data_IF_677021461257
#
_entry.id   IF_677021461257
#
_cell.length_a   1.000
_cell.length_b   1.000
_cell.length_c   1.000
_cell.angle_alpha   90.00
_cell.angle_beta   90.00
_cell.angle_gamma   90.00
#
_symmetry.space_group_name_H-M   'P 1'
#
loop_
_entity.id
_entity.type
_entity.pdbx_description
1 polymer ?
#
# COMPACT_ATOMS: atom_id res chain seq x y z
N UNK A 1 25.04 -8.62 1.59
CA UNK A 1 24.65 -10.02 2.43
C UNK A 1 23.37 -9.51 2.31
N UNK A 2 22.53 -10.65 2.30
CA UNK A 2 21.14 -10.48 2.98
C UNK A 2 20.80 -10.67 4.46
N UNK A 3 20.36 -9.27 4.33
CA UNK A 3 20.26 -9.29 6.41
C UNK A 3 19.05 -10.44 6.26
N UNK A 4 18.53 -11.36 6.96
CA UNK A 4 17.74 -11.78 7.92
C UNK A 4 17.21 -10.89 9.04
N UNK A 5 16.21 -9.74 8.60
CA UNK A 5 15.44 -8.81 9.85
C UNK A 5 13.92 -10.10 9.70
N UNK A 6 12.80 -9.98 10.62
CA UNK A 6 12.03 -10.25 10.76
C UNK A 6 11.08 -9.86 9.91
N UNK A 7 10.07 -10.45 9.66
CA UNK A 7 8.78 -9.50 8.67
C UNK A 7 8.44 -8.52 9.62
N UNK A 8 8.51 -7.48 9.32
CA UNK A 8 7.76 -6.43 10.45
C UNK A 8 6.11 -7.10 10.26
N UNK A 9 5.08 -6.80 11.54
CA UNK A 9 4.01 -7.08 11.85
C UNK A 9 2.89 -6.07 12.07
N UNK A 10 3.26 -5.22 12.10
CA UNK A 10 2.87 -3.37 12.18
C UNK A 10 3.91 -2.39 12.46
N UNK A 11 3.23 -1.20 12.40
CA UNK A 11 3.97 -0.02 11.95
C UNK A 11 5.03 0.13 13.17
N UNK A 12 5.11 -0.35 14.33
CA UNK A 12 6.18 -0.23 15.33
C UNK A 12 6.86 -1.01 15.25
N UNK A 13 7.00 -2.26 14.44
CA UNK A 13 8.13 -3.19 14.28
C UNK A 13 9.17 -2.04 12.71
N UNK A 14 8.66 -1.54 12.12
CA UNK A 14 8.97 -0.65 11.68
C UNK A 14 9.93 0.80 12.19
N UNK A 15 10.13 1.25 13.54
CA UNK A 15 10.77 1.81 13.85
C UNK A 15 12.48 1.08 14.17
N UNK A 16 12.31 -0.01 14.39
CA UNK A 16 13.48 -0.94 15.28
C UNK A 16 14.51 -0.84 14.11
N UNK A 17 15.51 0.42 14.72
CA UNK A 17 16.88 0.07 14.08
C UNK A 17 17.52 -1.16 13.37
N UNK A 18 16.92 -1.81 13.55
CA UNK A 18 17.75 -3.08 12.74
C UNK A 18 17.59 -2.81 11.33
N UNK A 19 16.60 -2.47 11.02
CA UNK A 19 15.98 -1.87 9.49
C UNK A 19 16.45 -0.96 9.16
N UNK A 20 17.84 -0.07 9.61
CA UNK A 20 18.24 0.78 9.29
C UNK A 20 18.88 0.88 8.09
N UNK A 21 18.58 1.66 6.85
CA UNK A 21 19.09 1.26 5.54
C UNK A 21 18.47 0.52 5.01
N UNK A 22 17.52 -0.03 5.07
CA UNK A 22 16.53 -1.04 4.96
C UNK A 22 14.91 -0.79 4.28
N UNK A 23 14.40 -0.34 4.67
CA UNK A 23 12.93 0.16 4.27
C UNK A 23 13.06 0.87 3.67
N UNK A 24 11.82 0.72 2.52
CA UNK A 24 11.19 1.28 1.12
C UNK A 24 9.75 2.12 1.98
N UNK A 25 9.26 3.33 1.18
CA UNK A 25 8.34 3.88 1.60
C UNK A 25 8.04 4.90 0.36
N UNK A 26 6.48 5.05 -0.05
CA UNK A 26 6.62 5.85 -1.15
C UNK A 26 5.66 7.18 -0.85
N UNK A 27 5.93 8.25 -1.31
CA UNK A 27 5.50 9.55 -0.79
C UNK A 27 4.46 9.87 -0.56
N UNK A 28 3.90 10.11 0.52
CA UNK A 28 2.51 10.48 0.82
C UNK A 28 1.59 11.55 -0.28
N UNK A 29 2.79 12.50 -0.34
CA UNK A 29 1.97 13.64 -1.39
C UNK A 29 1.99 13.13 -2.91
N UNK A 30 2.54 11.93 -3.47
CA UNK A 30 2.10 11.51 -4.83
C UNK A 30 1.80 10.23 -4.99
N UNK A 31 1.33 9.18 -3.42
CA UNK A 31 0.61 8.50 -3.55
C UNK A 31 -0.69 8.25 -2.53
N UNK A 32 -1.70 7.56 -3.28
CA UNK A 32 -2.92 8.04 -2.32
C UNK A 32 -3.28 6.84 -1.76
N UNK A 33 -2.48 5.84 -1.95
CA UNK A 33 -2.49 4.29 -0.87
C UNK A 33 -1.66 4.50 0.15
N UNK A 34 -0.28 5.17 -0.22
CA UNK A 34 0.03 5.61 1.06
C UNK A 34 -0.30 6.70 1.89
N UNK A 35 -1.01 7.80 1.59
CA UNK A 35 -1.92 8.86 1.75
C UNK A 35 -2.36 8.12 2.77
N UNK A 36 -3.36 7.27 2.41
CA UNK A 36 -4.37 6.83 3.51
C UNK A 36 -4.09 5.97 4.23
N UNK A 37 -2.45 5.37 4.17
CA UNK A 37 -1.88 4.25 5.31
C UNK A 37 -1.16 5.13 6.40
N UNK A 38 -0.84 6.35 5.71
CA UNK A 38 -0.88 7.90 6.78
C UNK A 38 -1.84 8.24 7.73
N UNK A 39 -2.39 8.35 6.91
CA UNK A 39 -3.68 8.95 7.89
C UNK A 39 -4.41 7.76 8.38
N UNK A 40 -4.49 6.77 8.26
CA UNK A 40 -4.96 5.84 9.17
C UNK A 40 -4.22 5.61 10.64
N UNK A 41 -3.03 5.25 10.53
CA UNK A 41 -1.81 5.57 11.46
C UNK A 41 -2.23 6.49 12.16
N UNK A 42 -2.06 7.80 11.86
CA UNK A 42 -2.32 9.22 12.52
C UNK A 42 -4.10 9.03 13.39
N UNK A 43 -4.95 8.00 12.85
CA UNK A 43 -6.31 8.43 13.56
C UNK A 43 -6.13 7.15 14.64
N UNK A 44 -5.44 6.14 14.35
CA UNK A 44 -5.20 4.70 14.88
C UNK A 44 -4.26 5.41 16.38
N UNK A 45 -3.28 5.84 16.19
CA UNK A 45 -2.36 6.48 17.22
C UNK A 45 -2.33 7.82 17.94
N UNK A 46 -3.20 8.27 17.51
CA UNK A 46 -3.37 9.95 17.55
C UNK A 46 -1.89 10.53 17.20
N UNK A 47 -2.15 12.32 16.51
CA UNK A 47 -0.92 13.30 16.22
C UNK A 47 0.28 12.97 16.59
N UNK A 48 0.36 13.19 17.82
CA UNK A 48 1.81 12.84 18.23
C UNK A 48 2.70 11.87 17.93
N UNK A 49 1.63 10.72 18.40
CA UNK A 49 2.41 9.41 18.05
C UNK A 49 2.63 8.95 17.25
N UNK A 50 1.46 9.03 16.41
CA UNK A 50 1.51 8.83 14.68
C UNK A 50 2.63 9.61 13.71
N UNK A 51 3.19 11.05 14.27
CA UNK A 51 3.88 11.33 13.85
C UNK A 51 5.39 10.73 14.21
N UNK A 52 5.26 10.63 15.74
CA UNK A 52 6.75 9.96 16.29
C UNK A 52 7.21 8.62 15.41
N UNK A 53 5.95 7.56 15.02
CA UNK A 53 6.47 6.64 14.84
C UNK A 53 6.61 6.95 12.92
N UNK A 54 6.27 7.69 12.54
CA UNK A 54 6.45 7.53 11.28
C UNK A 54 7.98 8.78 10.95
N UNK A 55 8.08 9.38 11.67
CA UNK A 55 9.44 10.13 11.65
C UNK A 55 10.92 9.00 12.16
N UNK A 56 10.60 7.96 13.04
CA UNK A 56 11.02 7.03 13.69
C UNK A 56 11.61 5.93 12.43
N UNK A 57 10.36 5.70 11.82
CA UNK A 57 10.55 4.62 11.17
C UNK A 57 11.52 5.23 9.11
N UNK A 58 11.01 7.16 8.98
CA UNK A 58 11.75 7.70 8.21
C UNK A 58 13.26 7.28 8.44
N UNK A 59 14.12 7.43 9.47
CA UNK A 59 15.28 7.25 9.94
C UNK A 59 15.82 5.98 9.12
N UNK A 60 14.78 4.76 9.15
CA UNK A 60 15.02 3.70 8.73
C UNK A 60 15.01 3.52 7.51
N UNK A 61 14.19 4.33 6.20
CA UNK A 61 14.27 4.40 4.72
C UNK A 61 15.61 4.25 3.84
N UNK A 62 15.79 3.43 2.97
CA UNK A 62 16.94 3.58 1.99
C UNK A 62 16.65 4.56 0.90
N UNK A 63 15.33 4.78 0.46
CA UNK A 63 14.49 5.87 -0.10
C UNK A 63 12.82 5.68 -0.36
N UNK A 64 12.90 7.54 -0.43
CA UNK A 64 11.45 7.59 -1.02
C UNK A 64 10.94 7.34 -2.31
N UNK A 65 9.96 6.46 -2.76
CA UNK A 65 9.69 6.66 -3.94
C UNK A 65 8.65 7.57 -4.46
N UNK A 66 8.62 7.97 -5.69
CA UNK A 66 7.16 8.78 -6.21
C UNK A 66 6.16 7.92 -6.06
N UNK A 67 5.91 6.81 -6.67
CA UNK A 67 4.71 6.20 -6.86
C UNK A 67 4.80 4.82 -6.20
N UNK A 68 3.51 4.39 -5.34
CA UNK A 68 3.44 3.11 -4.71
C UNK A 68 4.16 1.78 -5.18
N UNK A 69 3.34 1.73 -6.20
CA UNK A 69 3.72 0.38 -6.95
C UNK A 69 5.38 -0.03 -6.77
N UNK A 70 6.04 0.73 -7.34
CA UNK A 70 7.63 0.62 -6.97
C UNK A 70 8.23 0.61 -6.23
N UNK A 71 7.61 0.31 -4.50
CA UNK A 71 8.34 -0.40 -3.21
C UNK A 71 8.31 -1.60 -3.36
N UNK A 72 7.11 -2.49 -4.30
CA UNK A 72 7.40 -3.85 -4.46
C UNK A 72 8.45 -4.53 -5.46
N UNK A 73 8.42 -3.31 -6.18
CA UNK A 73 9.33 -4.12 -7.91
C UNK A 73 10.90 -3.44 -6.78
N UNK A 74 11.32 -2.61 -5.98
CA UNK A 74 12.24 -1.95 -5.54
C UNK A 74 12.86 -3.07 -4.33
N UNK A 75 11.51 -3.70 -3.82
CA UNK A 75 12.16 -4.82 -2.62
C UNK A 75 12.75 -5.70 -3.57
N UNK A 76 11.54 -6.86 -4.31
CA UNK A 76 12.00 -7.37 -5.40
C UNK A 76 13.60 -7.45 -6.25
N UNK A 77 13.94 -5.86 -6.66
CA UNK A 77 15.28 -5.92 -7.02
C UNK A 77 16.43 -5.67 -6.28
N UNK A 78 16.14 -6.02 -4.89
CA UNK A 78 17.27 -6.25 -3.57
C UNK A 78 17.31 -4.91 -2.49
N UNK A 79 16.90 -3.40 -3.68
CA UNK A 79 17.04 -2.13 -2.69
C UNK A 79 16.88 -1.84 -1.46
N UNK A 80 16.01 -2.73 -0.86
CA UNK A 80 15.48 -2.80 0.45
C UNK A 80 14.84 -4.02 0.54
N UNK A 81 14.76 -4.36 2.07
CA UNK A 81 13.51 -5.28 2.50
C UNK A 81 12.04 -5.50 2.65
N UNK A 82 11.80 -4.24 3.17
CA UNK A 82 10.19 -4.33 3.78
C UNK A 82 10.20 -3.10 3.48
N UNK A 83 8.21 -2.51 3.53
CA UNK A 83 8.05 -1.67 3.14
C UNK A 83 6.27 -1.71 3.02
N UNK A 84 5.91 -0.42 3.46
CA UNK A 84 4.39 -0.41 3.28
C UNK A 84 3.40 -0.31 1.81
N UNK A 85 2.66 -1.49 1.47
CA UNK A 85 2.43 -1.53 0.51
C UNK A 85 0.52 -2.33 0.54
N UNK A 86 -0.47 -2.06 -0.61
CA UNK A 86 -1.45 -2.84 -0.81
C UNK A 86 -0.96 -3.95 -1.50
N UNK A 87 -2.47 -5.35 -0.96
CA UNK A 87 -2.51 -6.08 -0.97
C UNK A 87 -2.28 -6.50 -2.64
N UNK A 88 -2.93 -5.40 -3.37
CA UNK A 88 -3.16 -5.27 -5.21
C UNK A 88 -2.05 -5.22 -5.96
N UNK A 89 -0.74 -4.75 -5.22
CA UNK A 89 0.32 -4.69 -5.44
C UNK A 89 1.39 -5.90 -5.12
N UNK A 90 0.96 -5.91 -3.96
CA UNK A 90 1.52 -7.50 -3.63
C UNK A 90 1.64 -8.79 -3.91
N UNK A 91 0.35 -8.78 -4.39
CA UNK A 91 -0.15 -10.03 -5.20
C UNK A 91 0.30 -10.54 -6.57
N UNK A 92 0.38 -9.14 -7.07
CA UNK A 92 1.39 -9.42 -8.05
C UNK A 92 3.02 -10.17 -8.45
N UNK A 93 3.63 -9.75 -7.43
CA UNK A 93 5.04 -10.40 -6.32
C UNK A 93 4.95 -11.79 -5.87
N UNK A 94 3.59 -12.30 -5.15
CA UNK A 94 3.82 -13.19 -4.41
C UNK A 94 4.23 -14.52 -5.14
N UNK A 95 3.83 -14.92 -6.44
CA UNK A 95 4.77 -15.49 -7.25
C UNK A 95 6.24 -15.72 -7.05
N UNK A 96 6.90 -15.13 -6.79
CA UNK A 96 8.21 -15.01 -6.03
C UNK A 96 8.03 -15.93 -5.01
N UNK A 97 9.18 -16.67 -4.36
CA UNK A 97 9.01 -17.52 -3.10
C UNK A 97 9.67 -16.84 -1.73
N UNK A 98 10.89 -15.56 -2.63
CA UNK A 98 10.97 -14.65 -1.40
C UNK A 98 10.62 -13.22 -0.75
N UNK A 99 9.27 -13.43 -1.49
CA UNK A 99 8.55 -12.01 -0.82
C UNK A 99 7.37 -12.79 -0.54
N UNK A 100 6.84 -12.22 0.97
CA UNK A 100 5.75 -12.47 1.86
C UNK A 100 5.17 -11.08 1.98
N UNK A 101 4.08 -11.03 1.89
CA UNK A 101 3.09 -9.79 2.72
C UNK A 101 2.21 -10.30 3.97
N UNK A 102 1.71 -9.63 4.43
CA UNK A 102 1.26 -9.78 5.55
C UNK A 102 0.51 -8.36 6.16
N UNK A 103 -0.88 -8.60 6.43
CA UNK A 103 -1.64 -7.31 6.71
C UNK A 103 -1.47 -7.28 8.20
N UNK A 104 -1.03 -5.53 8.13
CA UNK A 104 -1.12 -5.36 9.93
C UNK A 104 -2.59 -5.41 10.52
N UNK A 105 -2.54 -5.69 11.74
CA UNK A 105 -3.67 -5.70 12.86
C UNK A 105 -4.72 -4.89 12.76
N UNK A 106 -4.32 -3.78 12.10
CA UNK A 106 -5.03 -2.52 12.17
C UNK A 106 -5.26 -1.84 10.75
N UNK A 107 -4.84 -2.43 9.88
CA UNK A 107 -5.10 -1.83 8.14
C UNK A 107 -6.17 -1.39 7.68
N UNK A 108 -6.32 -0.28 7.33
CA UNK A 108 -7.40 0.68 6.72
C UNK A 108 -7.91 -0.25 5.36
N UNK A 109 -9.01 -0.28 5.29
CA UNK A 109 -9.68 -1.03 3.83
C UNK A 109 -10.06 0.29 3.16
N UNK A 110 -9.69 0.59 2.07
CA UNK A 110 -9.69 1.18 0.96
C UNK A 110 -10.68 0.53 -0.16
N UNK A 111 -11.86 0.80 -0.49
CA UNK A 111 -12.78 0.77 -1.37
C UNK A 111 -12.43 1.42 -2.94
N UNK A 112 -12.34 1.05 -4.02
CA UNK A 112 -12.58 1.40 -5.24
C UNK A 112 -13.46 2.45 -5.16
N UNK A 113 -13.75 3.30 -5.65
CA UNK A 113 -14.81 3.79 -6.12
C UNK A 113 -14.88 4.05 -7.75
N UNK A 114 -16.30 4.03 -8.07
CA UNK A 114 -16.45 4.32 -9.97
C UNK A 114 -17.65 5.32 -9.41
N UNK A 115 -17.50 6.12 -10.53
CA UNK A 115 -18.52 7.52 -10.69
C UNK A 115 -19.18 7.89 -12.05
N UNK A 116 -19.90 8.47 -12.28
CA UNK A 116 -20.13 9.63 -13.60
C UNK A 116 -20.69 10.58 -13.27
N UNK A 117 -19.83 11.60 -13.94
CA UNK A 117 -19.62 12.58 -14.41
C UNK A 117 -21.04 13.53 -14.35
N UNK A 118 -21.02 14.56 -13.74
CA UNK A 118 -22.54 15.84 -13.80
C UNK A 118 -22.87 15.65 -15.34
N UNK A 119 -21.76 16.20 -15.82
CA UNK A 119 -22.39 16.43 -17.62
C UNK A 119 -21.81 15.53 -18.44
N UNK A 120 -22.04 14.26 -17.60
CA UNK A 120 -20.76 12.95 -19.07
C UNK A 120 -22.23 13.11 -20.46
N UNK A 121 -21.80 13.25 -21.56
CA UNK A 121 -22.52 12.99 -22.98
C UNK A 121 -22.99 11.96 -22.93
N UNK A 122 -22.78 10.69 -22.13
CA UNK A 122 -22.84 9.43 -22.45
C UNK A 122 -23.58 8.50 -21.12
N UNK A 123 -24.01 9.84 -20.15
CA UNK A 123 -24.62 9.14 -18.92
C UNK A 123 -25.49 7.93 -18.82
N UNK A 124 -26.17 7.61 -19.87
CA UNK A 124 -27.55 5.84 -19.61
C UNK A 124 -26.08 4.96 -19.55
N UNK A 125 -24.86 4.95 -20.25
CA UNK A 125 -23.80 4.18 -21.25
C UNK A 125 -23.04 3.94 -19.69
N UNK A 126 -22.41 5.26 -19.00
CA UNK A 126 -21.78 4.84 -17.80
C UNK A 126 -22.59 4.27 -16.78
N UNK A 127 -23.63 4.98 -16.73
CA UNK A 127 -24.26 4.01 -15.58
C UNK A 127 -24.91 2.59 -16.12
N UNK A 128 -24.96 2.30 -17.28
CA UNK A 128 -25.00 0.87 -17.39
C UNK A 128 -24.08 0.06 -17.42
N UNK A 129 -22.54 0.30 -17.87
CA UNK A 129 -21.17 -0.29 -17.54
C UNK A 129 -21.30 0.07 -15.90
N UNK A 130 -21.32 0.93 -15.43
CA UNK A 130 -21.27 0.74 -13.35
C UNK A 130 -22.34 -0.46 -13.03
N UNK A 131 -23.54 -0.69 -13.49
CA UNK A 131 -24.13 -1.57 -13.52
C UNK A 131 -23.78 -3.01 -13.22
N UNK A 132 -22.99 -3.02 -14.71
CA UNK A 132 -22.10 -4.57 -14.99
C UNK A 132 -20.93 -4.77 -13.97
N UNK A 133 -20.41 -3.76 -14.03
CA UNK A 133 -19.27 -3.73 -12.66
C UNK A 133 -19.68 -4.12 -11.74
N UNK A 134 -20.80 -3.65 -11.31
CA UNK A 134 -21.14 -3.98 -9.79
C UNK A 134 -21.90 -5.57 -10.28
N UNK A 135 -21.97 -5.72 -10.84
CA UNK A 135 -22.47 -7.47 -10.99
C UNK A 135 -21.91 -8.52 -10.24
N UNK A 136 -22.39 -9.43 -9.96
CA UNK A 136 -21.89 -10.80 -9.72
C UNK A 136 -20.66 -11.31 -10.73
N UNK A 137 -21.17 -10.84 -12.04
CA UNK A 137 -20.14 -11.52 -13.17
C UNK A 137 -18.97 -10.09 -13.31
N UNK A 138 -19.92 -9.39 -13.20
CA UNK A 138 -18.32 -8.45 -12.93
C UNK A 138 -17.15 -8.35 -12.04
N UNK A 139 -17.36 -8.24 -10.75
CA UNK A 139 -17.09 -8.36 -9.54
C UNK A 139 -16.01 -9.63 -9.68
N UNK A 140 -16.82 -10.95 -10.49
CA UNK A 140 -16.03 -12.55 -10.64
C UNK A 140 -14.86 -12.17 -11.77
N UNK A 141 -14.83 -11.28 -12.65
CA UNK A 141 -13.52 -10.51 -13.24
C UNK A 141 -12.65 -10.20 -13.04
N UNK A 142 -12.68 -9.18 -11.90
CA UNK A 142 -11.90 -8.58 -11.70
C UNK A 142 -11.32 -9.67 -10.38
N UNK A 143 -11.95 -10.54 -9.94
CA UNK A 143 -11.02 -11.28 -8.89
C UNK A 143 -10.04 -12.47 -9.49
N UNK A 144 -10.19 -12.43 -10.93
CA UNK A 144 -9.08 -13.71 -11.59
C UNK A 144 -7.81 -13.18 -11.65
N UNK A 145 -7.75 -12.19 -11.28
CA UNK A 145 -6.39 -11.18 -12.19
C UNK A 145 -5.08 -11.68 -11.23
#
# INVERSE_FOLDING_TARGET
>A
MTRHLPAPADWDDLTDPRYQGALLMSSPSRSDTNHLMVESLLQQKGWIKGWETLLTTAGNLVTISSRSFGVADKIKSGLGVAGPVIDNYANLLLNDPHLAFTYFPQSAVSPTYVAVLKNSQHASEARRFIRYLLSPEGQTILRRR
#
